data_IF_705395901241
#
_entry.id   IF_705395901241
#
_cell.length_a   1.000
_cell.length_b   1.000
_cell.length_c   1.000
_cell.angle_alpha   90.00
_cell.angle_beta   90.00
_cell.angle_gamma   90.00
#
_symmetry.space_group_name_H-M   'P 1'
#
loop_
_entity.id
_entity.type
_entity.pdbx_description
1 polymer ?
#
# COMPACT_ATOMS: atom_id res chain seq x y z
N UNK A 1 9.68 10.72 -23.85
CA UNK A 1 8.53 11.30 -22.87
C UNK A 1 7.53 10.23 -22.82
N UNK A 2 6.72 9.55 -23.74
CA UNK A 2 5.56 8.86 -23.66
C UNK A 2 6.03 7.67 -22.22
N UNK A 3 7.01 7.11 -21.74
CA UNK A 3 7.09 6.19 -21.49
C UNK A 3 7.25 6.12 -19.81
N UNK A 4 6.81 7.29 -19.33
CA UNK A 4 7.37 7.87 -17.30
C UNK A 4 5.98 7.87 -17.26
N UNK A 5 4.75 8.32 -17.92
CA UNK A 5 3.64 8.81 -17.18
C UNK A 5 3.05 7.11 -17.53
N UNK A 6 3.16 5.50 -18.37
CA UNK A 6 2.43 4.56 -17.93
C UNK A 6 3.46 3.84 -16.72
N UNK A 7 4.99 4.08 -16.67
CA UNK A 7 5.68 3.27 -15.57
C UNK A 7 4.76 3.83 -14.40
N UNK A 8 4.65 5.58 -14.11
CA UNK A 8 4.09 5.84 -12.66
C UNK A 8 2.62 5.03 -12.86
N UNK A 9 2.10 5.49 -13.59
CA UNK A 9 0.53 4.73 -13.49
C UNK A 9 0.93 3.13 -13.07
N UNK A 10 1.59 1.93 -13.41
CA UNK A 10 1.89 0.60 -13.00
C UNK A 10 2.39 0.97 -11.85
N UNK A 11 3.22 1.54 -11.04
CA UNK A 11 3.60 2.10 -9.79
C UNK A 11 2.77 2.18 -9.09
N UNK A 12 1.49 3.60 -8.99
CA UNK A 12 0.81 3.72 -8.30
C UNK A 12 -0.40 2.61 -8.17
N UNK A 13 -0.87 1.65 -9.25
CA UNK A 13 -1.43 0.59 -9.73
C UNK A 13 -0.95 -0.60 -8.64
N UNK A 14 0.48 -0.76 -8.46
CA UNK A 14 0.94 -1.47 -7.68
C UNK A 14 0.83 -1.74 -5.93
N UNK A 15 1.11 0.02 -5.75
CA UNK A 15 0.84 -0.11 -4.15
C UNK A 15 -0.41 -0.46 -4.17
N UNK A 16 -1.66 0.22 -4.94
CA UNK A 16 -3.32 -0.10 -4.20
C UNK A 16 -3.15 -1.93 -4.20
N UNK A 17 -2.93 -2.52 -5.57
CA UNK A 17 -3.11 -4.20 -5.54
C UNK A 17 -2.60 -4.73 -4.15
N UNK A 18 -0.86 -4.25 -4.11
CA UNK A 18 -0.44 -4.72 -2.65
C UNK A 18 -1.03 -4.61 -1.16
N UNK A 19 -1.68 -3.50 -1.17
CA UNK A 19 -1.91 -3.67 0.00
C UNK A 19 -3.80 -3.42 0.37
N UNK A 20 -4.67 -4.14 -0.94
CA UNK A 20 -5.82 -4.37 -0.87
C UNK A 20 -5.65 -5.92 -0.72
N UNK A 21 -4.86 -6.81 -1.43
CA UNK A 21 -4.50 -7.99 -1.05
C UNK A 21 -4.46 -8.42 0.13
N UNK A 22 -3.11 -7.45 1.08
CA UNK A 22 -3.45 -7.41 2.54
C UNK A 22 -4.26 -7.37 2.84
N UNK A 23 -5.70 -6.49 2.83
CA UNK A 23 -6.32 -5.91 3.29
C UNK A 23 -7.92 -7.09 3.52
N UNK A 24 -7.50 -7.80 2.14
CA UNK A 24 -8.45 -8.79 2.35
C UNK A 24 -7.87 -10.66 2.75
N UNK A 25 -6.54 -10.52 2.67
CA UNK A 25 -5.95 -11.51 3.08
C UNK A 25 -6.73 -12.43 3.78
N UNK A 26 -6.86 -13.51 4.42
CA UNK A 26 -7.58 -14.08 5.65
C UNK A 26 -7.09 -14.02 6.67
N UNK A 27 -7.94 -13.73 7.47
CA UNK A 27 -7.27 -13.61 9.25
C UNK A 27 -6.20 -14.41 9.67
N UNK A 28 -5.44 -13.89 9.83
CA UNK A 28 -3.90 -15.01 10.08
C UNK A 28 -2.61 -14.37 8.78
N UNK A 29 -3.36 -14.13 7.60
CA UNK A 29 -2.24 -14.27 6.64
C UNK A 29 -1.57 -13.37 6.09
N UNK A 30 -0.91 -13.06 5.81
CA UNK A 30 0.06 -11.96 4.99
C UNK A 30 1.43 -12.44 4.12
N UNK A 31 1.19 -12.81 2.99
CA UNK A 31 2.19 -13.00 2.07
C UNK A 31 3.45 -12.55 2.41
N UNK A 32 4.49 -13.25 2.85
CA UNK A 32 5.86 -12.91 3.61
C UNK A 32 6.47 -11.93 2.64
N UNK A 33 7.03 -10.97 2.94
CA UNK A 33 7.73 -10.05 2.06
C UNK A 33 7.05 -8.75 1.35
N UNK A 34 5.20 -8.97 1.59
CA UNK A 34 4.78 -7.31 1.56
C UNK A 34 4.99 -6.24 2.07
N UNK A 35 6.00 -5.78 3.19
CA UNK A 35 6.34 -4.82 3.48
C UNK A 35 7.47 -4.51 2.00
N UNK A 36 8.42 -5.30 1.99
CA UNK A 36 9.44 -4.86 1.55
C UNK A 36 9.41 -5.06 -0.06
N UNK A 37 8.09 -5.54 -0.90
CA UNK A 37 7.46 -5.20 -1.89
C UNK A 37 7.03 -3.83 -1.92
N UNK A 38 5.81 -3.23 -1.24
CA UNK A 38 5.37 -1.83 -1.00
C UNK A 38 6.76 -0.98 -0.56
N UNK A 39 7.83 -1.14 -0.19
CA UNK A 39 9.06 -0.35 -0.06
C UNK A 39 9.62 0.29 -1.00
N UNK A 40 9.78 -1.02 -1.62
CA UNK A 40 10.45 -1.18 -3.41
C UNK A 40 9.69 -0.43 -4.30
N UNK A 41 8.28 -0.35 -4.45
CA UNK A 41 7.03 0.08 -5.34
C UNK A 41 7.22 1.53 -4.44
N UNK A 42 7.37 2.06 -2.85
CA UNK A 42 7.16 4.07 -2.90
C UNK A 42 8.53 3.97 -3.50
N UNK A 43 9.87 3.30 -3.19
CA UNK A 43 11.25 3.77 -4.21
C UNK A 43 11.04 4.17 -5.15
N UNK A 44 10.22 3.31 -5.94
CA UNK A 44 10.48 3.48 -7.36
C UNK A 44 9.24 4.76 -7.83
N UNK A 45 8.02 5.01 -7.25
CA UNK A 45 7.24 6.00 -7.04
C UNK A 45 8.20 7.39 -6.78
N UNK A 46 8.96 7.51 -5.73
CA UNK A 46 9.56 8.56 -5.49
C UNK A 46 10.60 9.14 -6.47
N UNK A 47 11.24 8.27 -7.22
CA UNK A 47 12.38 8.54 -8.11
C UNK A 47 11.07 8.91 -9.53
N UNK A 48 9.79 8.82 -9.03
CA UNK A 48 9.23 9.61 -10.80
C UNK A 48 8.48 10.92 -10.23
N UNK A 49 8.35 11.44 -9.21
CA UNK A 49 7.72 12.65 -8.76
C UNK A 49 6.16 12.54 -8.93
N UNK A 50 5.45 11.99 -8.14
CA UNK A 50 3.94 11.72 -8.84
C UNK A 50 3.31 12.85 -7.71
N UNK A 51 4.33 13.80 -7.02
CA UNK A 51 3.05 14.46 -6.12
C UNK A 51 3.50 13.88 -4.47
N UNK A 52 4.02 14.90 -3.61
CA UNK A 52 4.31 14.61 -2.06
C UNK A 52 3.08 13.77 -1.43
N UNK A 53 1.68 14.11 -1.75
CA UNK A 53 0.33 13.48 -1.40
C UNK A 53 0.51 11.87 -1.78
N UNK A 54 1.14 11.35 -2.47
CA UNK A 54 0.81 10.21 -3.03
C UNK A 54 1.82 9.49 -1.98
N UNK A 55 3.03 9.72 -2.28
CA UNK A 55 4.08 9.18 -1.71
C UNK A 55 3.71 9.19 0.42
N UNK A 56 2.91 9.94 0.90
CA UNK A 56 2.39 10.34 1.70
C UNK A 56 1.21 9.29 2.00
N UNK A 57 0.80 8.90 1.43
CA UNK A 57 0.05 7.71 1.37
C UNK A 57 0.30 6.66 1.36
N UNK A 58 1.70 6.23 0.44
CA UNK A 58 1.78 5.01 0.44
C UNK A 58 2.78 4.78 1.35
N UNK A 59 3.95 5.75 2.17
CA UNK A 59 4.00 5.31 3.23
C UNK A 59 3.20 5.16 4.52
N UNK A 60 2.31 5.70 4.69
CA UNK A 60 1.29 5.15 5.28
C UNK A 60 0.53 3.75 5.41
N UNK A 61 0.48 3.69 4.71
CA UNK A 61 -0.12 2.19 4.09
C UNK A 61 0.86 1.15 3.95
N UNK A 62 2.20 1.08 4.05
CA UNK A 62 3.31 0.72 4.29
C UNK A 62 3.49 0.38 6.05
N UNK A 63 3.44 1.68 7.08
CA UNK A 63 3.30 1.20 7.93
C UNK A 63 1.95 0.48 8.77
N UNK A 64 1.01 0.66 8.16
CA UNK A 64 -0.03 -0.04 8.62
C UNK A 64 -0.29 -1.76 8.10
N UNK A 65 0.50 -1.91 7.17
CA UNK A 65 1.30 -3.20 6.90
C UNK A 65 2.08 -4.07 7.20
N UNK A 66 3.34 -3.11 7.89
CA UNK A 66 3.70 -3.31 8.58
C UNK A 66 3.03 -3.90 10.56
N UNK A 67 2.36 -2.77 10.73
CA UNK A 67 1.77 -3.16 12.41
C UNK A 67 0.91 -4.17 12.03
N UNK A 68 0.67 -4.55 10.97
CA UNK A 68 -0.31 -5.91 11.16
C UNK A 68 0.57 -7.19 10.59
N UNK A 69 1.24 -7.15 10.11
CA UNK A 69 2.75 -8.09 9.99
C UNK A 69 2.49 -8.12 11.85
N UNK A 70 3.09 -7.20 12.06
CA UNK A 70 3.76 -7.65 13.34
C UNK A 70 2.08 -8.00 14.83
N UNK A 71 1.50 -7.50 14.68
CA UNK A 71 0.02 -7.88 14.95
C UNK A 71 -0.14 -9.58 14.97
N UNK A 72 0.03 -10.00 13.93
CA UNK A 72 -0.73 -11.09 13.52
C UNK A 72 0.88 -12.18 14.06
N UNK A 73 1.87 -12.00 14.28
CA UNK A 73 2.94 -12.29 14.91
C UNK A 73 2.52 -12.98 16.25
N UNK A 74 1.59 -12.57 17.02
CA UNK A 74 0.86 -12.34 18.15
C UNK A 74 1.85 -11.62 19.42
N UNK A 75 2.38 -10.21 18.71
CA UNK A 75 2.42 -9.42 19.59
C UNK A 75 1.66 -8.17 19.53
N UNK A 76 0.24 -8.22 18.73
CA UNK A 76 -0.65 -7.23 19.58
C UNK A 76 -2.13 -8.13 18.91
N UNK A 77 -3.05 -7.19 19.80
CA UNK A 77 -4.17 -7.83 19.58
C UNK A 77 -5.09 -6.66 18.31
N UNK A 78 -4.23 -6.15 17.97
CA UNK A 78 -5.06 -5.05 16.63
C UNK A 78 -5.40 -5.51 15.33
N UNK A 79 -5.26 -6.84 15.08
CA UNK A 79 -4.99 -7.15 13.57
C UNK A 79 -6.18 -6.79 12.73
N UNK A 80 -7.25 -7.18 13.64
CA UNK A 80 -8.83 -6.34 12.67
C UNK A 80 -9.11 -4.90 12.54
N UNK A 81 -8.02 -4.09 13.23
CA UNK A 81 -8.81 -2.64 13.22
C UNK A 81 -7.64 -2.32 12.29
N UNK A 82 -6.58 -2.95 12.31
CA UNK A 82 -5.08 -2.47 11.41
C UNK A 82 -6.04 -2.40 10.15
N UNK A 83 -6.47 -3.92 9.91
CA UNK A 83 -7.05 -4.37 8.40
C UNK A 83 -8.00 -3.18 7.67
N UNK A 84 -9.36 -2.68 8.96
CA UNK A 84 -9.96 -2.19 8.73
C UNK A 84 -9.44 -0.63 8.56
N UNK A 85 -8.42 -0.21 9.39
CA UNK A 85 -7.67 0.81 8.47
C UNK A 85 -6.85 1.19 7.03
N UNK A 86 -6.58 -0.21 6.54
CA UNK A 86 -5.69 -0.55 5.79
C UNK A 86 -6.68 -0.49 4.35
N UNK A 87 -8.23 -0.60 4.64
CA UNK A 87 -9.15 -0.49 3.77
C UNK A 87 -9.37 0.57 2.98
N UNK A 88 -9.35 1.54 4.42
CA UNK A 88 -10.07 2.55 4.59
C UNK A 88 -8.75 3.66 3.37
N UNK A 89 -7.60 3.64 3.86
CA UNK A 89 -6.64 3.87 3.27
C UNK A 89 -6.76 3.27 1.80
N UNK A 90 -6.94 1.98 1.40
CA UNK A 90 -7.04 1.82 -0.19
C UNK A 90 -7.57 2.48 -1.01
N UNK A 91 -9.13 2.69 -0.04
CA UNK A 91 -10.20 3.61 -0.60
C UNK A 91 -9.75 5.16 -1.00
N UNK A 92 -9.37 5.92 0.03
CA UNK A 92 -8.60 7.00 0.00
C UNK A 92 -7.45 7.01 -1.42
N UNK A 93 -6.95 6.02 -1.32
CA UNK A 93 -5.70 5.90 -2.73
C UNK A 93 -6.64 6.06 -3.74
N UNK A 94 -7.53 5.20 -4.29
CA UNK A 94 -8.40 5.23 -5.25
C UNK A 94 -8.82 6.71 -5.81
N UNK A 95 -9.74 7.33 -4.71
CA UNK A 95 -10.19 8.74 -4.83
C UNK A 95 -9.21 9.78 -5.05
N UNK A 96 -8.35 9.60 -4.48
CA UNK A 96 -6.99 10.74 -4.88
C UNK A 96 -6.22 10.24 -6.46
N UNK A 97 -6.33 9.05 -6.69
CA UNK A 97 -5.62 8.45 -8.04
C UNK A 97 -6.17 8.89 -8.95
N UNK A 98 -6.38 9.73 -9.93
CA UNK A 98 -7.05 9.74 -11.07
C UNK A 98 -7.43 8.91 -12.06
N UNK A 99 -6.53 7.84 -12.05
CA UNK A 99 -6.46 6.58 -13.09
C UNK A 99 -7.56 5.17 -12.82
N UNK A 100 -7.75 5.36 -11.59
CA UNK A 100 -8.87 4.86 -11.68
C UNK A 100 -10.53 5.04 -11.48
N UNK A 101 -10.08 6.12 -11.94
CA UNK A 101 -11.78 6.80 -12.60
C UNK A 101 -11.83 6.72 -14.02
#
# INVERSE_FOLDING_TARGET
MANDVGAKHAWLAYVYEVADAVADAPAGNIPPGTTSVLHRAIDALKAMAPGDDHIARAEAMSLTVHRLEWALLGRSTDAAALRRQLRAQSREWIEATPLFH
#
